data_IF_935715014927
#
_entry.id   IF_935715014927
#
_cell.length_a   1.000
_cell.length_b   1.000
_cell.length_c   1.000
_cell.angle_alpha   90.00
_cell.angle_beta   90.00
_cell.angle_gamma   90.00
#
_symmetry.space_group_name_H-M   'P 1'
#
loop_
_entity.id
_entity.type
_entity.pdbx_description
1 polymer ?
#
# COMPACT_ATOMS: atom_id res chain seq x y z
N UNK A 1 31.99 -0.69 -14.03
CA UNK A 1 30.42 -1.08 -15.38
C UNK A 1 29.37 -0.94 -14.51
N UNK A 2 28.29 -0.54 -15.01
CA UNK A 2 26.91 -0.25 -14.73
C UNK A 2 26.64 -1.41 -15.17
N UNK A 3 26.09 -2.48 -13.68
CA UNK A 3 25.34 -3.90 -14.26
C UNK A 3 24.06 -3.42 -15.05
N UNK A 4 23.30 -4.16 -15.90
CA UNK A 4 22.16 -4.30 -16.45
C UNK A 4 20.65 -4.26 -15.09
N UNK A 5 19.90 -3.21 -15.11
CA UNK A 5 19.10 -3.67 -13.68
C UNK A 5 18.38 -4.79 -14.25
N UNK A 6 18.36 -5.67 -12.87
CA UNK A 6 17.25 -6.97 -12.80
C UNK A 6 15.97 -6.78 -11.94
N UNK A 7 15.15 -6.54 -12.70
CA UNK A 7 13.93 -5.83 -12.08
C UNK A 7 13.47 -7.29 -11.38
N UNK A 8 13.23 -7.21 -9.81
CA UNK A 8 12.78 -8.01 -8.47
C UNK A 8 11.50 -7.94 -8.29
N UNK A 9 11.13 -8.67 -7.66
CA UNK A 9 9.64 -8.36 -7.31
C UNK A 9 9.61 -8.99 -5.52
N UNK A 10 9.33 -7.85 -4.96
CA UNK A 10 9.61 -8.80 -3.08
C UNK A 10 8.36 -8.21 -2.73
N UNK A 11 7.69 -9.45 -1.97
CA UNK A 11 6.50 -9.46 -1.47
C UNK A 11 6.40 -10.03 -0.01
N UNK A 12 5.90 -9.14 0.53
CA UNK A 12 5.63 -8.99 2.26
C UNK A 12 4.27 -9.14 2.04
N UNK A 13 3.35 -9.88 2.92
CA UNK A 13 2.00 -10.53 3.16
C UNK A 13 1.67 -9.52 4.51
N UNK A 14 0.78 -8.77 4.24
CA UNK A 14 -0.21 -8.03 5.40
C UNK A 14 -1.14 -8.96 5.56
N UNK A 15 -1.20 -8.95 7.57
CA UNK A 15 -2.19 -9.80 8.05
C UNK A 15 -2.28 -11.30 8.40
N UNK A 16 -0.71 -11.13 8.58
CA UNK A 16 -0.08 -13.24 8.13
C UNK A 16 1.10 -12.64 9.69
N UNK A 17 1.03 -11.75 10.65
CA UNK A 17 1.30 -11.92 11.79
C UNK A 17 3.09 -11.06 12.06
N UNK A 18 3.24 -10.65 12.34
CA UNK A 18 4.29 -10.10 12.76
C UNK A 18 6.00 -10.33 12.69
N UNK A 19 6.13 -11.80 12.85
CA UNK A 19 7.08 -12.42 13.02
C UNK A 19 7.51 -12.72 11.50
N UNK A 20 6.59 -12.48 10.35
CA UNK A 20 7.46 -12.22 9.43
C UNK A 20 6.92 -10.89 8.54
N UNK A 21 7.41 -10.00 8.72
CA UNK A 21 6.82 -8.76 8.79
C UNK A 21 5.62 -8.02 8.81
N UNK A 22 4.78 -8.26 9.60
CA UNK A 22 3.68 -8.03 9.15
C UNK A 22 3.46 -6.63 9.64
N UNK A 23 4.41 -5.70 10.46
CA UNK A 23 4.52 -4.23 10.22
C UNK A 23 4.81 -3.58 9.49
N UNK A 24 3.43 -2.41 8.73
CA UNK A 24 4.14 -1.84 7.24
C UNK A 24 5.50 -0.98 7.61
N UNK A 25 6.19 -1.08 6.55
CA UNK A 25 7.73 -0.52 6.57
C UNK A 25 8.63 -1.35 7.24
N UNK A 26 8.70 -2.59 8.05
CA UNK A 26 9.75 -3.36 8.98
C UNK A 26 10.44 -4.12 7.87
N UNK A 27 10.03 -4.43 6.50
CA UNK A 27 11.32 -5.24 5.88
C UNK A 27 11.58 -3.76 5.03
N UNK A 28 11.79 -2.79 5.11
CA UNK A 28 12.44 -1.65 4.78
C UNK A 28 13.78 -2.27 4.51
N UNK A 29 14.50 -2.53 5.55
CA UNK A 29 16.27 -2.84 5.34
C UNK A 29 16.28 -3.72 4.44
N UNK A 30 15.24 -4.75 4.24
CA UNK A 30 15.66 -6.18 2.93
C UNK A 30 15.31 -4.92 1.19
N UNK A 31 13.93 -4.34 1.39
CA UNK A 31 14.02 -3.72 0.11
C UNK A 31 14.88 -3.02 -0.42
N UNK A 32 15.90 -2.15 0.72
CA UNK A 32 16.84 -1.46 0.34
C UNK A 32 18.05 -2.54 -0.12
N UNK A 33 18.14 -3.03 0.30
CA UNK A 33 19.29 -4.21 0.04
C UNK A 33 19.16 -4.52 -1.40
N UNK A 34 17.87 -5.26 -1.55
CA UNK A 34 16.84 -5.60 -3.02
C UNK A 34 17.40 -4.53 -4.20
N UNK A 35 16.73 -3.58 -3.23
CA UNK A 35 16.75 -2.43 -4.43
C UNK A 35 18.70 -2.30 -4.94
N UNK A 36 19.41 -1.83 -4.00
CA UNK A 36 20.58 -1.68 -4.15
C UNK A 36 21.58 -2.60 -5.20
N UNK A 37 20.82 -4.33 -4.91
CA UNK A 37 21.37 -5.40 -6.15
C UNK A 37 21.26 -5.59 -6.98
N UNK A 38 19.83 -5.53 -7.18
CA UNK A 38 19.06 -5.69 -8.56
C UNK A 38 18.80 -4.09 -8.95
N UNK A 39 19.21 -2.96 -8.78
CA UNK A 39 19.11 -1.62 -9.30
C UNK A 39 17.41 -1.71 -10.01
N UNK A 40 16.40 -2.33 -9.67
CA UNK A 40 14.71 -2.11 -10.09
C UNK A 40 14.18 -2.83 -8.73
N UNK A 41 13.37 -2.70 -7.78
CA UNK A 41 12.97 -3.46 -6.77
C UNK A 41 11.31 -2.96 -6.99
N UNK A 42 10.11 -3.87 -7.29
CA UNK A 42 8.99 -3.94 -7.41
C UNK A 42 8.39 -4.13 -6.06
N UNK A 43 7.50 -3.49 -5.32
CA UNK A 43 7.08 -4.02 -3.89
C UNK A 43 5.78 -3.06 -4.14
N UNK A 44 5.26 -3.31 -2.62
CA UNK A 44 3.95 -2.45 -1.85
C UNK A 44 3.75 -1.92 -1.00
N UNK A 45 2.67 -1.53 -0.57
CA UNK A 45 2.27 -0.45 0.33
C UNK A 45 2.96 -1.34 1.71
N UNK A 46 2.67 -2.55 2.17
CA UNK A 46 3.06 -3.07 3.77
C UNK A 46 4.94 -2.68 3.76
N UNK A 47 5.40 -2.81 2.60
CA UNK A 47 6.89 -2.97 2.49
C UNK A 47 7.25 -1.32 2.69
N UNK A 48 6.81 -0.23 2.43
CA UNK A 48 7.02 0.86 1.98
C UNK A 48 6.27 1.87 3.20
N UNK A 49 5.26 1.96 3.73
CA UNK A 49 4.39 2.38 4.35
C UNK A 49 5.35 2.97 5.88
N UNK A 50 5.57 4.15 6.39
CA UNK A 50 5.81 4.13 7.89
C UNK A 50 7.28 4.32 7.22
N UNK A 51 7.81 4.06 6.54
CA UNK A 51 9.33 4.38 5.91
C UNK A 51 9.39 5.41 5.10
N UNK A 52 8.11 5.14 4.19
CA UNK A 52 8.48 6.10 2.36
C UNK A 52 8.83 7.20 3.00
N UNK A 53 8.34 7.87 3.90
CA UNK A 53 8.61 9.50 4.01
C UNK A 53 10.06 9.49 4.57
N UNK A 54 10.67 9.07 5.10
CA UNK A 54 11.90 9.11 5.64
C UNK A 54 13.12 8.60 4.46
N UNK A 55 12.64 7.73 3.56
CA UNK A 55 13.66 7.14 2.69
C UNK A 55 12.88 7.19 1.00
N UNK A 56 13.43 7.75 0.48
CA UNK A 56 12.37 7.09 -1.03
C UNK A 56 14.57 7.20 -2.24
N UNK A 57 13.95 5.98 -2.87
CA UNK A 57 14.46 5.06 -3.63
C UNK A 57 14.20 5.38 -5.03
N UNK A 58 14.77 5.60 -6.32
CA UNK A 58 14.64 6.01 -7.40
C UNK A 58 14.19 4.62 -8.37
N UNK A 59 14.60 3.93 -7.65
CA UNK A 59 14.93 2.19 -8.22
C UNK A 59 13.73 1.28 -7.53
N UNK A 60 13.10 2.14 -6.71
CA UNK A 60 11.76 1.40 -6.26
C UNK A 60 10.55 1.70 -6.48
N UNK A 61 9.61 0.52 -7.24
CA UNK A 61 8.37 0.94 -7.63
C UNK A 61 7.37 0.69 -6.77
N UNK A 62 6.52 1.56 -6.23
CA UNK A 62 5.53 1.02 -4.99
C UNK A 62 4.19 0.77 -6.05
N UNK A 63 3.95 -0.66 -5.64
CA UNK A 63 2.53 -0.47 -6.32
C UNK A 63 1.72 -1.46 -5.28
N UNK A 64 0.46 -1.11 -5.91
CA UNK A 64 -0.78 -1.57 -4.62
C UNK A 64 -0.96 -3.44 -5.06
N UNK A 65 -1.36 -4.24 -4.51
CA UNK A 65 -1.81 -5.68 -4.17
C UNK A 65 -2.69 -6.13 -5.72
N UNK A 66 -3.25 -5.34 -5.94
CA UNK A 66 -4.13 -5.74 -7.08
C UNK A 66 -3.35 -5.80 -8.29
N UNK A 67 -2.23 -4.73 -8.45
CA UNK A 67 -2.19 -3.91 -9.45
C UNK A 67 -0.60 -5.32 -9.73
N UNK A 68 -0.04 -5.64 -8.35
CA UNK A 68 1.07 -6.70 -8.35
C UNK A 68 0.40 -7.96 -9.01
N UNK A 69 -0.63 -8.23 -8.71
CA UNK A 69 -1.43 -9.59 -9.23
C UNK A 69 -1.46 -9.54 -10.99
N UNK A 70 -2.01 -8.35 -11.40
CA UNK A 70 -2.39 -8.44 -12.95
C UNK A 70 -0.97 -8.26 -13.60
N UNK A 71 0.72 -7.40 -12.39
CA UNK A 71 1.20 -7.48 -13.51
C UNK A 71 2.02 -8.90 -13.41
N UNK A 72 1.85 -9.35 -12.36
CA UNK A 72 2.50 -11.24 -12.17
C UNK A 72 1.64 -12.01 -12.90
N UNK A 73 0.68 -11.76 -13.32
CA UNK A 73 -0.13 -13.02 -14.51
C UNK A 73 0.20 -12.13 -15.43
N UNK A 74 1.06 -11.19 -16.18
CA UNK A 74 1.35 -10.46 -17.25
C UNK A 74 -0.26 -9.83 -18.15
N UNK A 75 -1.10 -9.75 -17.32
CA UNK A 75 -2.05 -8.63 -18.27
C UNK A 75 -1.61 -7.20 -17.81
N UNK A 76 -1.30 -7.03 -17.06
CA UNK A 76 -0.31 -5.34 -17.07
C UNK A 76 1.25 -5.27 -17.03
N UNK A 77 1.66 -4.44 -17.69
CA UNK A 77 2.84 -3.46 -17.28
C UNK A 77 2.51 -2.46 -16.25
N UNK A 78 4.35 -2.09 -16.06
CA UNK A 78 4.48 -0.90 -14.86
C UNK A 78 5.64 0.52 -16.05
N UNK A 79 4.50 1.47 -16.17
CA UNK A 79 4.98 2.69 -17.00
C UNK A 79 5.96 3.36 -15.58
N UNK A 80 6.87 3.64 -15.30
CA UNK A 80 7.78 4.62 -14.47
C UNK A 80 7.41 6.01 -15.17
N UNK A 81 7.19 6.64 -14.24
CA UNK A 81 6.53 8.21 -14.34
C UNK A 81 7.31 9.24 -13.60
N UNK A 82 7.50 10.01 -13.63
CA UNK A 82 8.12 11.45 -12.65
C UNK A 82 7.71 12.13 -11.61
N UNK A 83 6.16 11.78 -11.73
CA UNK A 83 5.35 11.98 -10.66
C UNK A 83 3.80 11.81 -11.03
N UNK A 84 3.04 11.65 -10.01
CA UNK A 84 1.41 11.56 -9.96
C UNK A 84 1.12 12.78 -9.58
N UNK A 85 -0.06 12.71 -10.04
CA UNK A 85 -1.48 14.15 -9.49
C UNK A 85 -2.32 12.88 -8.30
N UNK A 86 -1.59 13.39 -6.74
CA UNK A 86 -2.89 12.85 -6.37
C UNK A 86 -3.79 13.30 -5.88
N UNK A 87 -5.01 12.65 -5.93
CA UNK A 87 -6.44 12.61 -5.82
C UNK A 87 -6.79 12.45 -4.14
N UNK A 88 -6.86 13.05 -3.41
CA UNK A 88 -7.43 12.49 -2.03
C UNK A 88 -8.84 12.31 -1.97
N UNK A 89 -9.04 11.54 -1.50
CA UNK A 89 -10.63 10.59 -0.94
C UNK A 89 -10.54 10.18 0.44
N UNK A 90 -11.78 11.09 0.65
CA UNK A 90 -11.89 10.99 1.98
C UNK A 90 -12.89 10.29 2.52
N UNK A 91 -13.36 9.26 3.23
CA UNK A 91 -14.67 8.56 3.75
C UNK A 91 -15.45 9.42 4.19
N UNK A 92 -16.58 9.69 4.11
CA UNK A 92 -17.81 11.21 4.67
C UNK A 92 -18.27 9.88 6.26
N UNK A 93 -17.96 8.89 6.68
CA UNK A 93 -17.50 8.25 7.91
C UNK A 93 -16.85 8.99 8.79
N UNK A 94 -15.43 9.61 8.39
CA UNK A 94 -14.60 10.54 9.46
C UNK A 94 -15.01 11.79 9.82
N UNK A 95 -15.20 11.95 11.48
CA UNK A 95 -15.54 12.95 12.19
C UNK A 95 -14.25 14.35 11.47
N UNK A 96 -15.12 15.04 11.88
CA UNK A 96 -14.61 16.51 10.56
C UNK A 96 -13.57 17.29 11.19
N UNK A 97 -12.76 16.93 12.72
CA UNK A 97 -11.48 16.96 13.14
C UNK A 97 -10.61 16.23 12.63
N UNK A 98 -10.62 14.98 12.29
CA UNK A 98 -9.93 13.79 11.72
C UNK A 98 -9.96 13.81 10.23
N UNK A 99 -10.96 14.74 9.34
CA UNK A 99 -11.05 14.54 8.38
C UNK A 99 -10.13 15.88 8.04
N UNK A 100 -10.30 16.99 8.68
CA UNK A 100 -9.23 18.33 8.72
C UNK A 100 -7.84 17.84 8.95
N UNK A 101 -7.85 16.91 9.70
CA UNK A 101 -5.90 16.71 10.46
C UNK A 101 -5.61 15.78 8.93
N UNK A 102 -6.24 15.17 8.26
CA UNK A 102 -6.09 14.70 6.77
C UNK A 102 -5.75 15.84 5.45
N UNK A 103 -6.48 16.52 5.44
CA UNK A 103 -6.34 17.72 4.70
C UNK A 103 -5.16 18.63 5.10
N UNK A 104 -4.95 18.77 6.65
CA UNK A 104 -3.89 19.16 6.65
C UNK A 104 -2.44 18.83 6.55
N UNK A 105 -2.44 17.35 6.45
CA UNK A 105 -1.21 16.56 6.36
C UNK A 105 -1.11 16.64 4.83
N UNK A 106 -2.09 16.19 4.14
CA UNK A 106 -2.11 16.72 2.76
C UNK A 106 -1.15 18.02 1.66
N UNK A 107 -1.79 18.86 2.77
CA UNK A 107 -1.11 20.89 2.62
C UNK A 107 0.30 20.45 2.79
N UNK A 108 0.69 19.80 4.00
CA UNK A 108 1.71 20.01 4.45
C UNK A 108 2.91 18.93 3.90
N UNK A 109 2.23 18.09 3.12
CA UNK A 109 2.94 17.10 1.79
C UNK A 109 3.71 18.25 0.93
N UNK A 110 2.32 19.11 0.18
CA UNK A 110 2.32 19.59 -1.14
C UNK A 110 3.31 20.66 -0.73
N UNK A 111 3.11 21.46 0.65
CA UNK A 111 4.43 22.44 1.14
C UNK A 111 5.34 22.10 1.06
N UNK A 112 5.50 21.01 1.65
CA UNK A 112 7.23 20.58 2.59
C UNK A 112 7.88 19.51 1.18
N UNK A 113 7.08 18.41 0.51
CA UNK A 113 8.09 17.61 -0.36
C UNK A 113 7.09 17.99 -1.68
N UNK A 114 6.96 18.97 -2.27
CA UNK A 114 6.30 19.17 -2.90
C UNK A 114 5.42 18.64 -4.14
N UNK A 115 4.48 17.44 -3.58
CA UNK A 115 3.85 16.41 -3.91
C UNK A 115 2.76 17.20 -4.87
N UNK A 116 2.28 16.77 -6.02
CA UNK A 116 1.14 17.66 -6.39
C UNK A 116 -0.22 17.02 -5.62
N UNK A 117 -0.36 17.44 -5.13
CA UNK A 117 -1.95 16.60 -4.25
C UNK A 117 -3.42 17.37 -4.76
N UNK A 118 -4.38 16.98 -5.11
CA UNK A 118 -5.80 17.50 -5.36
C UNK A 118 -6.11 17.06 -6.16
N UNK A 119 -7.21 16.71 -6.89
CA UNK A 119 -8.13 17.93 -6.10
C UNK A 119 -8.86 16.60 -4.72
N UNK A 120 -9.44 17.07 -3.68
CA UNK A 120 -9.77 16.41 -2.14
C UNK A 120 -11.29 16.09 -2.91
N UNK A 121 -11.85 15.22 -2.58
CA UNK A 121 -13.24 14.66 -2.87
C UNK A 121 -13.82 13.75 -1.63
N UNK A 122 -14.56 13.65 -1.02
CA UNK A 122 -15.36 13.20 0.11
C UNK A 122 -16.66 12.10 -0.24
N UNK A 123 -16.48 10.92 -0.03
CA UNK A 123 -17.61 10.07 -0.61
C UNK A 123 -19.09 10.72 -0.13
N UNK A 124 -19.95 10.04 -1.00
CA UNK A 124 -21.52 10.77 -0.70
C UNK A 124 -22.37 9.89 0.36
N UNK A 125 -21.39 8.64 0.89
CA UNK A 125 -22.17 8.03 2.09
C UNK A 125 -20.66 7.42 3.27
N UNK A 126 -21.16 7.15 3.81
CA UNK A 126 -19.78 6.75 4.59
C UNK A 126 -19.33 5.08 4.27
N UNK A 127 -18.09 4.80 4.44
CA UNK A 127 -17.92 3.65 3.62
C UNK A 127 -18.70 2.38 4.50
N UNK A 128 -18.57 2.73 5.53
CA UNK A 128 -19.16 1.36 6.83
C UNK A 128 -17.96 0.01 6.62
N UNK A 129 -16.72 0.57 7.17
CA UNK A 129 -15.72 -0.43 6.89
C UNK A 129 -16.32 -1.30 8.22
N UNK A 130 -15.99 -2.50 7.50
CA UNK A 130 -16.02 -3.98 8.60
C UNK A 130 -14.55 -4.85 9.23
N UNK A 131 -14.07 -5.47 10.05
CA UNK A 131 -13.14 -5.60 10.35
C UNK A 131 -13.86 -7.11 10.60
N UNK A 132 -13.15 -8.42 9.71
CA UNK A 132 -13.00 -9.63 10.70
C UNK A 132 -12.23 -10.08 10.31
N UNK A 133 -12.10 -11.73 11.16
CA UNK A 133 -10.59 -12.79 11.42
C UNK A 133 -11.34 -13.77 10.81
N UNK A 134 -10.87 -14.36 10.09
CA UNK A 134 -10.71 -15.83 9.74
C UNK A 134 -10.30 -16.78 10.66
N UNK A 135 -11.01 -18.14 10.00
CA UNK A 135 -10.35 -19.71 10.67
C UNK A 135 -9.03 -19.65 11.10
N UNK A 136 -7.78 -19.21 10.05
CA UNK A 136 -6.83 -19.40 9.69
C UNK A 136 -6.01 -18.04 10.71
N UNK A 137 -6.49 -17.07 11.42
CA UNK A 137 -6.20 -15.84 12.11
C UNK A 137 -6.00 -14.62 11.34
N UNK A 138 -6.07 -14.93 9.61
CA UNK A 138 -6.00 -14.12 8.92
C UNK A 138 -6.84 -12.69 9.00
N UNK A 139 -6.73 -11.25 8.83
CA UNK A 139 -7.33 -10.37 8.92
C UNK A 139 -8.54 -10.20 7.78
N UNK A 140 -9.68 -9.79 7.40
CA UNK A 140 -10.30 -9.61 6.33
C UNK A 140 -11.29 -8.11 6.81
N UNK A 141 -12.04 -7.55 5.65
CA UNK A 141 -12.97 -6.76 5.68
C UNK A 141 -14.01 -6.39 4.88
N UNK A 142 -14.63 -6.07 5.04
CA UNK A 142 -16.26 -5.48 4.12
C UNK A 142 -16.05 -4.00 4.14
N UNK A 143 -16.66 -3.38 3.16
CA UNK A 143 -17.16 -2.06 2.92
C UNK A 143 -18.59 -2.28 2.67
N UNK A 144 -19.19 -1.64 3.89
CA UNK A 144 -20.90 -1.63 3.80
C UNK A 144 -21.71 -0.68 1.94
N UNK A 145 -20.19 0.58 1.76
CA UNK A 145 -21.08 0.86 0.73
C UNK A 145 -19.69 1.27 -0.37
N UNK A 146 -19.75 -0.32 -0.96
CA UNK A 146 -18.23 0.49 -2.32
C UNK A 146 -18.54 1.34 -3.22
N UNK A 147 -20.03 1.48 -3.53
CA UNK A 147 -19.92 1.76 -5.05
C UNK A 147 -20.18 3.42 -4.03
N UNK A 148 -19.95 3.85 -2.82
CA UNK A 148 -19.78 5.39 -2.68
C UNK A 148 -18.17 5.60 -2.77
N UNK A 149 -17.49 4.29 -2.69
CA UNK A 149 -16.11 5.02 -2.88
C UNK A 149 -15.57 4.50 -4.34
N UNK A 150 -16.06 4.07 -5.46
CA UNK A 150 -15.98 4.18 -6.86
C UNK A 150 -16.38 5.35 -7.00
N UNK A 151 -17.71 5.73 -7.19
CA UNK A 151 -17.88 7.33 -7.29
C UNK A 151 -17.23 8.34 -7.23
N UNK A 152 -16.96 7.55 -6.19
CA UNK A 152 -15.49 9.23 -5.52
C UNK A 152 -14.22 9.22 -6.01
N UNK A 153 -14.23 7.89 -6.14
CA UNK A 153 -12.73 7.77 -7.07
C UNK A 153 -12.96 7.89 -8.38
N UNK A 154 -14.25 7.68 -9.17
CA UNK A 154 -14.34 8.04 -10.76
C UNK A 154 -14.61 10.01 -10.88
N UNK A 155 -14.84 10.99 -9.82
CA UNK A 155 -15.14 12.07 -9.88
C UNK A 155 -13.91 12.47 -9.82
N UNK A 156 -12.57 11.59 -8.79
CA UNK A 156 -11.28 12.19 -8.52
C UNK A 156 -10.28 12.02 -10.47
N UNK A 157 -10.47 11.17 -11.06
CA UNK A 157 -10.19 10.29 -11.83
C UNK A 157 -10.63 11.71 -12.91
N UNK A 158 -11.89 12.23 -13.19
CA UNK A 158 -12.41 12.95 -14.04
C UNK A 158 -12.00 14.43 -13.83
N UNK A 159 -11.71 14.64 -12.60
CA UNK A 159 -10.85 15.50 -12.19
C UNK A 159 -9.41 16.13 -12.95
N UNK A 160 -8.49 14.56 -12.97
CA UNK A 160 -7.25 14.77 -13.74
C UNK A 160 -6.62 14.61 -12.83
N UNK A 161 -6.83 13.47 -11.52
CA UNK A 161 -5.72 12.48 -10.49
C UNK A 161 -5.48 11.74 -11.64
N UNK A 162 -3.93 11.14 -11.59
CA UNK A 162 -3.33 9.80 -11.69
C UNK A 162 -3.11 8.96 -11.01
N UNK A 163 -3.56 9.33 -9.54
CA UNK A 163 -3.31 7.98 -8.78
C UNK A 163 -4.31 8.59 -7.35
N UNK A 164 -4.81 7.58 -6.33
CA UNK A 164 -5.56 8.10 -5.38
C UNK A 164 -5.30 7.33 -3.85
N UNK A 165 -5.03 8.37 -2.93
CA UNK A 165 -4.99 8.46 -1.51
C UNK A 165 -6.45 8.19 -1.50
N UNK A 166 -6.82 7.06 -0.05
CA UNK A 166 -8.06 7.30 0.14
C UNK A 166 -7.79 6.87 1.67
N UNK A 167 -8.31 7.80 2.87
CA UNK A 167 -8.58 7.65 4.21
C UNK A 167 -9.93 7.35 4.34
N UNK A 168 -9.86 6.16 5.00
CA UNK A 168 -10.99 5.74 5.37
C UNK A 168 -11.06 5.58 6.95
N UNK A 169 -12.58 5.66 7.11
CA UNK A 169 -12.32 5.33 8.82
C UNK A 169 -12.90 4.09 9.12
N UNK A 170 -12.31 3.75 10.46
CA UNK A 170 -11.84 1.97 10.69
C UNK A 170 -12.62 1.60 12.00
N UNK A 171 -13.21 1.00 12.39
CA UNK A 171 -13.94 0.31 13.64
C UNK A 171 -12.90 0.59 14.37
N UNK A 172 -12.63 1.26 15.79
CA UNK A 172 -11.76 0.77 16.85
C UNK A 172 -12.20 0.14 17.80
N UNK A 173 -11.55 -0.76 18.67
CA UNK A 173 -11.90 -1.21 19.40
C UNK A 173 -10.29 -1.27 20.56
N UNK A 174 -10.30 -0.16 21.23
CA UNK A 174 -8.72 -0.02 21.91
C UNK A 174 -8.88 -0.74 22.87
N UNK A 175 -9.65 -1.93 23.50
CA UNK A 175 -9.74 -3.22 24.26
C UNK A 175 -9.54 -4.26 23.81
N UNK A 176 -9.17 -4.01 22.41
CA UNK A 176 -8.78 -5.28 21.87
C UNK A 176 -7.78 -5.84 21.83
N UNK A 177 -7.32 -7.31 22.29
CA UNK A 177 -5.88 -8.05 22.53
C UNK A 177 -5.14 -8.04 21.30
N UNK A 178 -5.62 -7.99 20.12
CA UNK A 178 -5.31 -8.07 18.68
C UNK A 178 -4.25 -6.37 18.58
N UNK A 179 -4.91 -5.73 18.89
CA UNK A 179 -4.67 -4.68 19.09
C UNK A 179 -3.08 -4.43 20.10
N UNK A 180 -3.56 -5.20 21.09
CA UNK A 180 -1.99 -4.67 22.47
C UNK A 180 -1.38 -5.93 21.97
N UNK A 181 -1.48 -7.08 21.17
CA UNK A 181 -0.71 -8.10 21.00
C UNK A 181 0.33 -7.11 19.42
N UNK A 182 -0.27 -6.70 18.52
CA UNK A 182 0.43 -5.87 17.78
C UNK A 182 1.08 -4.92 18.17
N UNK A 183 0.68 -3.75 19.23
CA UNK A 183 2.12 -2.94 19.76
C UNK A 183 3.10 -3.18 20.50
N UNK A 184 3.02 -4.80 20.86
CA UNK A 184 4.04 -5.43 21.40
C UNK A 184 4.97 -6.19 20.68
N UNK A 185 4.90 -6.05 19.48
CA UNK A 185 5.45 -6.79 18.41
C UNK A 185 5.36 -8.19 17.77
N UNK A 186 3.69 -8.77 18.47
CA UNK A 186 3.00 -10.00 17.68
C UNK A 186 1.70 -9.95 17.24
N UNK A 187 1.23 -11.36 16.61
CA UNK A 187 0.11 -11.16 16.49
C UNK A 187 -0.20 -10.52 14.95
N UNK A 188 -1.60 -9.84 14.50
CA UNK A 188 -1.98 -9.84 13.63
C UNK A 188 -2.33 -8.03 13.23
N UNK A 189 -1.76 -7.75 12.18
CA UNK A 189 -2.32 -6.16 11.58
C UNK A 189 -3.88 -6.66 11.67
N UNK A 190 -5.01 -6.27 12.52
CA UNK A 190 -6.80 -6.64 11.93
C UNK A 190 -6.93 -5.96 11.15
N UNK A 191 -6.37 -4.76 10.57
CA UNK A 191 -7.17 -3.40 9.82
C UNK A 191 -6.41 -3.89 8.07
N UNK A 192 -4.84 -4.74 8.34
CA UNK A 192 -4.81 -4.75 7.05
C UNK A 192 -5.93 -5.50 5.81
N UNK A 193 -6.40 -6.66 6.13
CA UNK A 193 -7.75 -7.27 5.20
C UNK A 193 -8.34 -5.95 4.49
N UNK A 194 -9.12 -5.12 5.67
CA UNK A 194 -10.28 -4.32 5.31
C UNK A 194 -9.04 -3.19 4.31
N UNK A 195 -7.85 -2.69 4.46
CA UNK A 195 -7.61 -2.08 3.91
C UNK A 195 -7.09 -2.03 2.31
N UNK A 196 -6.66 -3.42 2.32
CA UNK A 196 -6.43 -4.45 0.94
C UNK A 196 -7.37 -4.05 0.22
N UNK A 197 -8.66 -4.54 0.41
CA UNK A 197 -9.88 -4.61 -0.14
C UNK A 197 -10.62 -2.99 -0.45
N UNK A 198 -10.20 -1.92 -0.11
CA UNK A 198 -10.53 -0.87 -0.26
C UNK A 198 -9.48 -0.46 -1.69
N UNK A 199 -8.17 -0.55 -1.92
CA UNK A 199 -7.27 -0.52 -2.77
C UNK A 199 -7.55 -1.31 -4.21
N UNK A 200 -7.47 -2.40 -3.55
CA UNK A 200 -7.88 -3.95 -4.35
C UNK A 200 -9.27 -3.41 -5.32
N UNK A 201 -10.25 -2.98 -4.82
CA UNK A 201 -11.77 -2.46 -5.63
C UNK A 201 -11.70 -1.09 -6.44
N UNK A 202 -10.54 0.16 -6.00
CA UNK A 202 -10.61 0.85 -6.72
C UNK A 202 -9.25 0.69 -7.90
N UNK A 203 -8.15 0.25 -7.68
CA UNK A 203 -7.15 -0.25 -8.49
C UNK A 203 -8.37 -0.84 -9.78
N UNK A 204 -8.68 -2.12 -9.35
CA UNK A 204 -9.16 -3.08 -10.24
C UNK A 204 -10.58 -1.95 -11.20
N UNK A 205 -11.20 -1.35 -10.92
CA UNK A 205 -12.02 -0.50 -11.14
C UNK A 205 -11.39 1.05 -12.15
N UNK A 206 -10.69 1.55 -11.72
CA UNK A 206 -9.81 3.39 -12.05
C UNK A 206 -9.01 2.46 -12.86
N UNK A 207 -7.97 1.22 -13.44
CA UNK A 207 -6.65 1.12 -13.60
C UNK A 207 -5.24 1.93 -13.21
N UNK A 208 -5.97 2.63 -12.43
CA UNK A 208 -4.59 4.21 -11.55
C UNK A 208 -3.83 3.35 -10.25
N UNK A 209 -2.61 3.41 -9.98
CA UNK A 209 -2.49 3.33 -8.68
C UNK A 209 -3.45 3.95 -7.46
N UNK A 210 -3.55 3.27 -6.43
CA UNK A 210 -4.74 3.95 -5.43
C UNK A 210 -3.72 3.44 -4.25
N UNK A 211 -4.09 3.56 -3.28
CA UNK A 211 -3.48 3.39 -1.91
C UNK A 211 -4.55 3.75 -1.17
N UNK A 212 -4.46 3.17 0.42
CA UNK A 212 -5.43 3.24 1.58
C UNK A 212 -4.49 3.75 2.83
N UNK A 213 -5.15 4.81 3.83
CA UNK A 213 -4.34 5.29 4.75
C UNK A 213 -5.55 5.12 6.04
N UNK A 214 -5.92 4.64 7.14
CA UNK A 214 -6.86 4.55 8.21
C UNK A 214 -7.03 6.53 8.86
N UNK A 215 -8.50 6.76 8.71
CA UNK A 215 -8.43 7.53 10.10
C UNK A 215 -8.87 6.89 10.81
N UNK A 216 -7.83 7.10 12.43
CA UNK A 216 -7.74 6.59 13.47
C UNK A 216 -7.50 7.92 14.62
N UNK A 217 -8.43 7.76 15.61
CA UNK A 217 -7.73 8.44 16.97
C UNK A 217 -6.18 7.99 17.32
N UNK A 218 -5.77 9.02 17.75
CA UNK A 218 -4.51 8.86 18.52
C UNK A 218 -4.21 7.84 19.45
N UNK A 219 -3.66 6.61 19.44
CA UNK A 219 -3.44 6.07 20.67
C UNK A 219 -3.15 6.29 21.69
N UNK A 220 -3.40 5.90 22.75
CA UNK A 220 -2.27 6.27 24.28
C UNK A 220 -0.92 5.85 24.16
N UNK A 221 0.34 6.79 24.97
CA UNK A 221 1.90 6.25 25.42
C UNK A 221 1.84 4.92 25.48
N UNK A 222 2.47 4.28 25.42
CA UNK A 222 3.19 2.80 25.94
C UNK A 222 4.40 3.06 25.93
N UNK A 223 5.17 3.07 27.71
CA UNK A 223 6.48 2.69 27.18
C UNK A 223 7.10 1.83 26.82
N UNK A 224 6.24 0.60 26.98
CA UNK A 224 6.63 -0.52 25.96
C UNK A 224 6.49 -1.23 24.81
N UNK A 225 6.37 0.13 24.08
CA UNK A 225 5.68 0.02 22.26
C UNK A 225 6.90 -0.73 22.16
N UNK A 226 6.52 -1.80 21.08
CA UNK A 226 7.45 -2.28 20.10
C UNK A 226 7.73 -1.24 18.93
N UNK A 227 9.23 -1.25 18.67
CA UNK A 227 9.97 -0.07 17.98
C UNK A 227 9.55 -0.38 16.42
N UNK A 228 8.64 -1.56 16.13
CA UNK A 228 8.46 -1.46 14.70
C UNK A 228 6.98 -1.05 14.68
N UNK A 229 6.51 -1.21 15.72
CA UNK A 229 4.69 -0.11 15.93
C UNK A 229 4.91 1.00 16.29
N UNK A 230 6.00 1.30 17.18
CA UNK A 230 6.36 3.16 17.16
C UNK A 230 6.46 3.92 15.88
N UNK A 231 7.54 2.82 14.95
CA UNK A 231 7.68 3.77 13.43
C UNK A 231 6.09 3.91 13.20
N UNK A 232 5.39 2.96 13.29
CA UNK A 232 3.90 3.39 12.55
C UNK A 232 2.98 4.62 13.43
N UNK A 233 3.23 3.92 14.60
CA UNK A 233 2.03 5.52 15.60
C UNK A 233 2.72 6.34 15.67
N UNK A 234 4.15 6.87 15.40
CA UNK A 234 4.33 8.25 15.07
C UNK A 234 3.93 9.10 14.44
N UNK A 235 2.86 8.57 13.57
CA UNK A 235 2.54 9.45 12.30
C UNK A 235 1.26 9.63 11.96
N UNK A 236 0.36 8.59 13.41
CA UNK A 236 -0.78 8.24 13.41
C UNK A 236 -1.72 8.63 12.56
N UNK A 237 -1.53 9.01 11.10
CA UNK A 237 -2.04 9.89 10.34
C UNK A 237 -2.09 8.92 9.14
N UNK A 238 -0.70 8.34 9.05
CA UNK A 238 -0.79 7.13 7.88
C UNK A 238 -0.41 7.56 6.58
N UNK A 239 -1.70 8.40 6.33
CA UNK A 239 -1.40 9.20 5.09
C UNK A 239 -0.01 9.75 4.44
N UNK A 240 1.00 10.52 5.14
CA UNK A 240 2.05 11.25 4.53
C UNK A 240 3.14 9.84 3.90
N UNK A 241 2.84 8.88 4.51
CA UNK A 241 3.39 7.66 4.09
C UNK A 241 3.13 7.00 2.45
N UNK A 242 1.69 7.09 2.48
CA UNK A 242 1.04 6.56 1.40
C UNK A 242 1.09 7.81 0.19
N UNK A 243 0.95 9.07 0.31
CA UNK A 243 0.95 9.68 -0.55
C UNK A 243 2.60 10.29 -1.53
N UNK A 244 3.15 9.85 -0.44
CA UNK A 244 4.58 9.86 -1.28
C UNK A 244 5.25 8.71 -1.71
N UNK A 245 4.62 7.20 -1.32
CA UNK A 245 4.59 6.10 -2.08
C UNK A 245 3.98 6.09 -3.48
N UNK A 246 2.52 7.27 -3.62
CA UNK A 246 1.97 7.17 -4.82
C UNK A 246 2.67 8.10 -5.60
N UNK A 247 3.42 9.04 -5.20
CA UNK A 247 4.04 10.50 -5.70
C UNK A 247 4.43 10.04 -7.20
N UNK A 248 5.24 8.53 -6.87
CA UNK A 248 6.26 7.71 -8.27
C UNK A 248 5.99 6.38 -8.51
N UNK A 249 4.47 5.77 -7.87
CA UNK A 249 3.55 4.71 -8.36
C UNK A 249 3.50 4.94 -9.85
N UNK A 250 4.18 3.58 -10.17
CA UNK A 250 3.96 3.66 -12.23
C UNK A 250 2.92 3.36 -12.37
N UNK A 251 2.33 4.45 -13.47
CA UNK A 251 0.99 4.25 -14.06
C UNK A 251 1.02 2.14 -14.79
N UNK A 252 -0.44 1.87 -14.46
CA UNK A 252 -0.50 0.39 -14.40
C UNK A 252 -1.12 0.42 -16.31
N UNK A 253 -0.69 -0.56 -16.88
CA UNK A 253 -0.38 -0.63 -18.35
C UNK A 253 -0.95 -1.84 -18.72
N UNK A 254 -2.25 -1.46 -19.54
CA UNK A 254 -2.51 -3.12 -19.92
C UNK A 254 -2.59 -3.44 -21.17
N UNK A 255 -2.65 -4.99 -21.61
CA UNK A 255 -1.91 -5.48 -22.49
C UNK A 255 -2.57 -4.62 -23.63
N UNK A 256 -1.78 -4.64 -24.86
CA UNK A 256 -1.86 -4.03 -26.04
C UNK A 256 -1.68 -2.30 -26.35
N UNK A 257 -0.87 -2.05 -24.70
CA UNK A 257 -0.39 -0.53 -24.73
C UNK A 257 0.72 -0.69 -24.33
N UNK A 258 1.59 -1.29 -24.25
CA UNK A 258 2.89 -1.54 -23.66
C UNK A 258 3.76 -0.61 -24.66
N UNK A 259 4.80 -0.22 -24.03
CA UNK A 259 5.67 1.16 -24.70
C UNK A 259 7.04 -0.07 -24.10
N UNK A 260 8.48 0.50 -25.21
CA UNK A 260 9.66 0.40 -25.09
C UNK A 260 9.75 0.77 -23.43
N UNK A 261 10.41 0.41 -22.81
CA UNK A 261 10.55 1.00 -21.25
C UNK A 261 9.83 0.62 -20.09
N UNK A 262 8.66 -0.27 -20.68
CA UNK A 262 7.54 -0.36 -19.28
C UNK A 262 7.95 -1.89 -18.83
N UNK A 263 8.26 -1.56 -17.88
CA UNK A 263 8.47 -3.47 -16.92
C UNK A 263 7.42 -4.05 -17.22
N UNK A 264 7.51 -5.56 -17.78
CA UNK A 264 6.90 -7.10 -18.02
C UNK A 264 7.25 -7.73 -17.33
N UNK A 265 6.31 -9.10 -16.94
CA UNK A 265 6.83 -9.92 -15.59
C UNK A 265 7.34 -10.86 -16.57
N UNK A 266 7.76 -10.76 -17.81
CA UNK A 266 9.08 -11.79 -18.62
C UNK A 266 10.25 -10.99 -17.77
N UNK A 267 10.90 -9.71 -17.46
CA UNK A 267 11.82 -9.00 -17.32
C UNK A 267 12.09 -9.14 -15.77
N UNK A 268 11.48 -10.08 -14.85
CA UNK A 268 11.63 -10.44 -13.54
C UNK A 268 12.28 -11.33 -13.10
N UNK A 269 13.92 -10.81 -12.56
CA UNK A 269 14.77 -12.04 -12.28
C UNK A 269 14.33 -12.57 -11.63
N UNK A 270 13.78 -12.13 -10.38
CA UNK A 270 13.25 -13.05 -9.40
C UNK A 270 12.12 -12.63 -8.73
N UNK A 271 11.47 -13.51 -7.53
CA UNK A 271 10.53 -13.12 -6.52
C UNK A 271 10.66 -13.44 -5.01
N UNK A 272 10.91 -12.43 -4.45
CA UNK A 272 11.64 -12.64 -2.97
C UNK A 272 10.34 -12.64 -2.22
N UNK A 273 10.38 -13.49 -1.17
CA UNK A 273 9.22 -13.47 -0.13
C UNK A 273 9.50 -14.14 0.87
N UNK A 274 8.79 -14.10 2.28
CA UNK A 274 9.23 -14.89 3.56
C UNK A 274 9.08 -15.96 3.20
N UNK A 275 9.93 -16.84 4.10
CA UNK A 275 9.53 -18.19 3.92
C UNK A 275 8.01 -18.45 4.67
N UNK A 276 7.30 -19.61 4.51
CA UNK A 276 5.73 -19.54 4.76
C UNK A 276 4.87 -18.68 3.92
N UNK A 277 4.77 -18.10 3.20
CA UNK A 277 4.12 -16.83 2.60
C UNK A 277 4.07 -16.91 0.99
N UNK A 278 4.14 -18.23 0.52
CA UNK A 278 4.33 -18.79 -0.80
C UNK A 278 2.67 -18.88 -1.35
N UNK A 279 1.71 -18.21 -0.72
CA UNK A 279 0.29 -18.67 -1.11
C UNK A 279 -0.26 -17.56 -1.78
N UNK A 280 0.26 -16.17 -1.80
CA UNK A 280 -0.53 -15.15 -2.71
C UNK A 280 -0.35 -15.58 -4.20
N UNK A 281 -1.62 -14.98 -4.92
CA UNK A 281 -1.63 -14.76 -5.90
C UNK A 281 -0.41 -14.46 -7.19
N UNK A 282 0.04 -13.49 -6.58
CA UNK A 282 0.97 -12.98 -7.43
C UNK A 282 2.26 -13.77 -7.26
N UNK A 283 2.91 -14.19 -5.86
CA UNK A 283 3.93 -15.34 -5.68
C UNK A 283 3.29 -16.57 -7.12
N UNK A 284 2.24 -16.88 -7.20
CA UNK A 284 1.54 -18.47 -7.68
C UNK A 284 1.55 -17.85 -8.89
N UNK A 285 1.68 -17.08 -9.56
CA UNK A 285 2.00 -16.40 -11.02
C UNK A 285 3.07 -16.38 -11.28
N UNK A 286 3.88 -15.52 -10.62
CA UNK A 286 5.34 -15.48 -10.84
C UNK A 286 6.08 -17.01 -11.02
N UNK A 287 5.58 -18.47 -10.45
CA UNK A 287 5.97 -19.69 -10.88
C UNK A 287 5.23 -20.03 -12.16
N UNK A 288 4.39 -19.88 -11.90
CA UNK A 288 3.91 -20.31 -13.40
C UNK A 288 4.53 -19.98 -14.47
N UNK A 289 4.80 -18.71 -14.15
CA UNK A 289 5.64 -18.03 -15.53
C UNK A 289 7.69 -18.60 -15.20
N UNK A 290 7.80 -19.16 -14.47
CA UNK A 290 9.07 -19.77 -13.88
C UNK A 290 9.84 -18.36 -13.57
N UNK A 291 9.45 -17.64 -13.23
CA UNK A 291 10.50 -16.37 -12.35
C UNK A 291 10.68 -17.33 -10.76
N UNK A 292 12.30 -17.48 -10.92
CA UNK A 292 12.86 -17.42 -9.89
C UNK A 292 12.34 -16.68 -8.34
N UNK A 293 12.00 -18.09 -7.57
CA UNK A 293 11.88 -17.66 -6.10
C UNK A 293 12.60 -17.73 -5.41
N UNK A 294 13.33 -16.55 -4.59
CA UNK A 294 14.07 -16.44 -3.45
C UNK A 294 13.40 -16.41 -1.55
N UNK A 295 13.51 -17.36 -1.27
CA UNK A 295 12.72 -17.27 0.48
C UNK A 295 13.86 -16.69 1.28
N UNK A 296 13.17 -15.65 1.60
CA UNK A 296 14.09 -15.59 3.46
C UNK A 296 13.05 -15.81 4.16
N UNK A 297 14.44 -16.24 5.55
CA UNK A 297 13.54 -16.68 6.52
C UNK A 297 13.62 -15.19 7.77
#
# INVERSE_FOLDING_TARGET
>A
MSSTPMPTLMLVPTGIGCAIGGFAGDALPSARLLAAASGCLITHPNVMNGASLYWSDSRVHYVEGYGLDRFAVGEWALRSVRRQRIGLLLDAGIEPELAQRQIQVAEGCHATLGLEIGPVVSTDQPLQVSLERGASGASWGRLGCPDALLRAGERLKQAGATAIAVVARFPEDPESGDLAAYRQGSGVDALAGAEAVISHVLVKHLQIPCAHAPALDPLPLDPQLDPRAAGEELGYTFLACVLVGLSRAPDLVAAGRYRPGDLSVEQLGAVVVPEGALGGEAVLACLEQNVPLITVE
#
